data_IF_940916551189
#
_entry.id   IF_940916551189
#
_cell.length_a   1.000
_cell.length_b   1.000
_cell.length_c   1.000
_cell.angle_alpha   90.00
_cell.angle_beta   90.00
_cell.angle_gamma   90.00
#
_symmetry.space_group_name_H-M   'P 1'
#
loop_
_entity.id
_entity.type
_entity.pdbx_description
1 polymer ?
#
# COMPACT_ATOMS: atom_id res chain seq x y z
N UNK A 1 -2.93 21.50 3.54
CA UNK A 1 -4.25 21.24 2.67
C UNK A 1 -4.15 19.88 2.82
N UNK A 2 -5.15 18.87 3.68
CA UNK A 2 -5.63 18.00 3.46
C UNK A 2 -5.32 16.54 2.56
N UNK A 3 -4.57 15.84 2.46
CA UNK A 3 -3.89 15.76 1.34
C UNK A 3 -4.65 14.20 0.95
N UNK A 4 -5.58 14.22 -0.43
CA UNK A 4 -6.45 13.40 -0.61
C UNK A 4 -5.51 11.90 -0.49
N UNK A 5 -5.32 10.67 -0.11
CA UNK A 5 -4.94 9.40 0.32
C UNK A 5 -5.25 7.85 -0.50
N UNK A 6 -4.67 7.88 -1.77
CA UNK A 6 -5.36 7.08 -2.71
C UNK A 6 -5.25 5.42 -1.88
N UNK A 7 -6.72 4.69 -2.47
CA UNK A 7 -6.59 3.39 -2.17
C UNK A 7 -5.74 2.67 -2.84
N UNK A 8 -4.95 1.49 -2.65
CA UNK A 8 -4.11 0.93 -3.50
C UNK A 8 -4.89 0.30 -4.59
N UNK A 9 -6.08 -0.34 -4.42
CA UNK A 9 -6.92 -0.72 -5.90
C UNK A 9 -6.95 0.70 -6.54
N UNK A 10 -7.08 1.57 -6.50
CA UNK A 10 -7.56 3.13 -6.95
C UNK A 10 -5.88 2.69 -7.67
N UNK A 11 -5.41 2.75 -7.17
CA UNK A 11 -3.81 3.12 -7.82
C UNK A 11 -3.74 1.55 -8.89
N UNK A 12 -3.96 0.85 -8.63
CA UNK A 12 -4.02 -0.07 -9.41
C UNK A 12 -4.64 -0.14 -10.82
N UNK A 13 -5.93 0.56 -10.74
CA UNK A 13 -6.62 0.92 -11.47
C UNK A 13 -5.47 1.63 -12.49
N UNK A 14 -5.46 2.72 -11.95
CA UNK A 14 -4.76 3.88 -12.34
C UNK A 14 -3.38 3.31 -13.58
N UNK A 15 -2.78 2.30 -12.76
CA UNK A 15 -1.38 1.90 -13.11
C UNK A 15 -1.80 0.56 -13.94
N UNK A 16 -2.82 0.07 -14.50
CA UNK A 16 -3.28 -0.87 -15.17
C UNK A 16 -2.22 -2.39 -14.97
N UNK A 17 -2.10 -2.16 -13.85
CA UNK A 17 -0.99 -3.95 -13.43
C UNK A 17 -1.24 -4.21 -11.91
N UNK A 18 -0.91 -5.12 -11.91
CA UNK A 18 -0.69 -5.37 -9.98
C UNK A 18 0.38 -4.99 -9.30
N UNK A 19 -0.20 -4.32 -8.20
CA UNK A 19 1.08 -3.43 -7.59
C UNK A 19 0.77 -3.97 -6.04
N UNK A 20 2.08 -3.18 -5.95
CA UNK A 20 3.04 -3.83 -4.11
C UNK A 20 3.06 -2.67 -3.28
N UNK A 21 2.26 -2.88 -2.10
CA UNK A 21 2.00 -1.87 -1.07
C UNK A 21 2.86 -2.90 0.57
N UNK A 22 2.97 -1.76 1.11
CA UNK A 22 3.26 -2.61 2.81
C UNK A 22 2.60 -1.45 3.79
N UNK A 23 2.10 -2.75 4.59
CA UNK A 23 1.28 -2.29 5.72
C UNK A 23 2.17 -2.48 7.29
N UNK A 24 1.58 -1.83 7.68
CA UNK A 24 2.08 -2.30 9.34
C UNK A 24 1.25 -2.48 10.39
N UNK A 25 0.91 -3.66 10.85
CA UNK A 25 0.23 -4.37 12.01
C UNK A 25 -0.14 -3.76 13.45
N UNK A 26 -1.25 -3.56 13.71
CA UNK A 26 -1.38 -2.45 14.62
C UNK A 26 -1.13 -3.26 15.99
N UNK A 27 -0.61 -4.36 15.91
CA UNK A 27 0.01 -5.50 17.22
C UNK A 27 1.19 -4.56 17.33
N UNK A 28 2.25 -4.45 16.42
CA UNK A 28 3.40 -3.76 16.82
C UNK A 28 3.70 -2.26 16.50
N UNK A 29 2.54 -1.55 15.82
CA UNK A 29 2.80 -0.30 15.46
C UNK A 29 1.22 0.81 15.89
N UNK A 30 1.07 1.20 16.33
CA UNK A 30 -0.14 2.22 17.21
C UNK A 30 -0.18 3.16 15.42
N UNK A 31 -1.78 3.61 15.57
CA UNK A 31 -1.60 4.02 14.28
C UNK A 31 -1.57 5.12 14.13
N UNK A 32 -1.47 6.04 15.56
CA UNK A 32 -1.70 7.33 16.00
C UNK A 32 -0.46 7.88 15.64
N UNK A 33 0.56 7.35 14.84
CA UNK A 33 1.90 8.01 15.27
C UNK A 33 3.16 7.31 14.51
N UNK A 34 2.49 6.96 13.07
CA UNK A 34 3.27 6.44 11.84
C UNK A 34 4.66 6.94 11.73
N UNK A 35 4.39 8.06 11.76
CA UNK A 35 6.04 9.27 11.11
C UNK A 35 7.02 8.81 12.31
N UNK A 36 6.82 8.12 13.71
CA UNK A 36 8.10 7.78 14.97
C UNK A 36 8.25 6.40 14.25
N UNK A 37 7.65 5.75 13.76
CA UNK A 37 8.16 4.05 13.69
C UNK A 37 9.24 3.81 12.82
N UNK A 38 10.08 3.93 13.55
CA UNK A 38 11.97 3.62 12.93
C UNK A 38 11.61 2.51 11.53
N UNK A 39 10.47 1.70 12.00
CA UNK A 39 10.59 0.32 10.60
C UNK A 39 10.12 1.44 9.46
N UNK A 40 9.39 1.77 9.95
CA UNK A 40 8.78 2.92 8.31
C UNK A 40 9.90 3.85 7.71
N UNK A 41 10.59 4.68 8.86
CA UNK A 41 11.62 5.05 8.04
C UNK A 41 12.63 4.42 7.80
N UNK A 42 13.30 3.12 7.91
CA UNK A 42 14.02 2.77 7.97
C UNK A 42 13.97 2.11 5.99
N UNK A 43 12.82 1.52 5.90
CA UNK A 43 12.57 1.53 5.18
C UNK A 43 12.19 2.09 4.18
N UNK A 44 11.46 3.43 3.89
CA UNK A 44 11.48 4.71 3.72
C UNK A 44 13.24 5.29 2.81
N UNK A 45 14.22 4.91 3.72
CA UNK A 45 15.50 5.60 3.68
C UNK A 45 15.98 4.17 2.74
N UNK A 46 15.38 3.32 2.75
CA UNK A 46 16.27 1.89 1.82
C UNK A 46 15.75 2.30 0.33
N UNK A 47 14.35 2.69 0.67
CA UNK A 47 13.61 2.86 -1.11
C UNK A 47 13.97 3.74 -1.57
N UNK A 48 14.69 5.29 -0.98
CA UNK A 48 15.26 6.21 -1.65
C UNK A 48 16.91 5.79 -2.02
N UNK A 49 17.51 5.05 -1.42
CA UNK A 49 18.86 4.57 -1.33
C UNK A 49 18.67 4.04 -2.60
N UNK A 50 17.81 3.35 -2.67
CA UNK A 50 17.60 2.40 -3.90
C UNK A 50 16.97 3.23 -5.31
N UNK A 51 16.43 4.32 -5.11
CA UNK A 51 15.65 5.09 -6.24
C UNK A 51 14.45 4.60 -6.54
N UNK A 52 13.78 3.94 -5.34
CA UNK A 52 12.64 3.28 -5.82
C UNK A 52 11.30 4.63 -5.21
N UNK A 53 10.29 4.51 -6.50
CA UNK A 53 9.42 5.56 -5.75
C UNK A 53 8.49 4.70 -5.22
N UNK A 54 7.82 5.42 -4.62
CA UNK A 54 6.96 5.41 -3.28
C UNK A 54 5.74 6.39 -2.75
N UNK A 55 4.55 6.26 -3.14
CA UNK A 55 3.54 7.19 -2.24
C UNK A 55 2.99 6.94 -0.87
N UNK A 56 1.87 7.75 -0.32
CA UNK A 56 1.38 7.12 0.90
C UNK A 56 -0.07 6.45 0.07
N UNK A 57 -0.04 5.40 0.42
CA UNK A 57 -1.67 4.48 0.30
C UNK A 57 -2.54 4.21 1.28
N UNK A 58 -3.70 4.02 0.87
CA UNK A 58 -5.16 3.64 1.49
C UNK A 58 -5.03 1.81 1.67
N UNK A 59 -5.01 1.57 2.17
CA UNK A 59 -5.56 -0.48 2.57
C UNK A 59 -6.97 -0.09 0.82
N UNK A 60 -6.98 -1.41 0.69
CA UNK A 60 -8.66 -1.52 -0.09
C UNK A 60 -9.45 -1.01 -0.02
N UNK A 61 -10.15 -0.67 -0.81
CA UNK A 61 -11.60 0.53 -1.00
C UNK A 61 -12.24 -0.42 -0.28
N UNK A 62 -13.40 -0.27 0.69
CA UNK A 62 -14.46 -1.22 1.29
C UNK A 62 -15.63 -0.13 1.28
N UNK A 63 -16.87 -0.40 0.88
CA UNK A 63 -17.97 0.51 0.95
C UNK A 63 -18.75 0.01 2.48
N UNK A 64 -17.92 -0.73 3.32
CA UNK A 64 -18.71 -1.46 4.48
C UNK A 64 -18.00 -0.41 5.58
N UNK A 65 -16.69 -0.22 5.43
CA UNK A 65 -15.72 1.36 6.36
C UNK A 65 -14.85 1.73 5.72
N UNK A 66 -14.44 2.98 6.38
CA UNK A 66 -14.05 4.14 6.27
C UNK A 66 -12.44 3.79 7.32
N UNK A 67 -11.01 3.45 6.75
CA UNK A 67 -10.15 3.19 7.79
C UNK A 67 -9.16 4.67 7.27
N UNK A 68 -9.00 5.26 8.35
CA UNK A 68 -8.08 6.02 8.24
C UNK A 68 -6.63 5.55 7.86
N UNK A 69 -5.83 6.59 7.39
CA UNK A 69 -4.42 6.37 6.81
C UNK A 69 -3.46 5.90 8.45
N UNK A 70 -2.73 4.26 8.16
CA UNK A 70 -1.94 3.96 9.00
C UNK A 70 -0.68 3.60 8.68
N UNK A 71 -0.02 4.60 7.57
CA UNK A 71 1.59 4.67 7.24
C UNK A 71 1.63 3.51 6.21
N UNK A 72 0.58 2.95 5.76
CA UNK A 72 1.01 2.15 4.55
C UNK A 72 1.41 2.51 3.22
N UNK A 73 2.37 2.23 2.06
CA UNK A 73 3.16 2.48 1.18
C UNK A 73 3.06 2.35 0.24
N UNK A 74 2.45 2.43 -1.09
CA UNK A 74 2.28 2.18 -2.40
C UNK A 74 3.71 2.12 -2.90
N UNK A 75 4.48 0.66 -3.13
CA UNK A 75 5.89 0.82 -4.25
C UNK A 75 5.36 0.42 -5.85
N UNK A 76 6.35 2.01 -6.56
CA UNK A 76 6.48 1.87 -7.95
C UNK A 76 7.14 0.20 -8.36
N UNK A 77 6.90 -0.37 -8.30
CA UNK A 77 7.18 -1.76 -8.85
C UNK A 77 6.42 -2.79 -9.26
N UNK A 78 6.30 -3.23 -10.10
CA UNK A 78 5.66 -4.29 -11.11
C UNK A 78 5.44 -5.69 -10.21
N UNK A 79 4.63 -6.42 -9.53
CA UNK A 79 4.36 -7.53 -8.92
C UNK A 79 5.28 -8.66 -10.18
N UNK A 80 6.35 -8.90 -10.44
CA UNK A 80 7.13 -9.79 -11.43
C UNK A 80 7.84 -10.53 -11.06
N UNK A 81 8.01 -11.74 -10.51
CA UNK A 81 9.22 -12.51 -9.46
C UNK A 81 10.39 -12.14 -10.89
N UNK A 82 10.44 -11.82 -11.89
CA UNK A 82 11.58 -12.26 -13.06
C UNK A 82 12.70 -10.44 -12.75
N UNK A 83 11.82 -9.79 -11.91
CA UNK A 83 11.82 -8.28 -12.59
C UNK A 83 13.49 -8.15 -11.23
N UNK A 84 14.19 -7.34 -12.17
CA UNK A 84 15.69 -7.13 -10.26
C UNK A 84 15.26 -6.37 -9.27
N UNK A 85 14.56 -5.33 -9.88
CA UNK A 85 13.86 -4.53 -9.02
C UNK A 85 13.08 -5.12 -7.84
N UNK A 86 12.27 -5.89 -8.12
CA UNK A 86 10.95 -7.04 -7.72
C UNK A 86 12.06 -7.95 -6.55
N UNK A 87 12.75 -8.52 -7.15
CA UNK A 87 13.49 -9.32 -6.57
C UNK A 87 13.99 -8.90 -5.57
N UNK A 88 15.02 -7.55 -5.72
CA UNK A 88 15.75 -7.24 -4.64
C UNK A 88 14.92 -6.29 -3.48
N UNK A 89 13.83 -5.94 -3.91
CA UNK A 89 12.78 -5.48 -2.75
C UNK A 89 12.55 -6.71 -2.12
N UNK A 90 11.99 -7.82 -2.38
CA UNK A 90 11.86 -9.21 -1.80
C UNK A 90 12.67 -9.39 -1.33
N UNK A 91 13.90 -9.69 -1.43
CA UNK A 91 14.94 -10.03 -0.88
C UNK A 91 15.25 -8.94 0.09
N UNK A 92 14.87 -7.56 0.27
CA UNK A 92 14.94 -7.04 1.47
C UNK A 92 13.93 -6.98 2.60
N UNK A 93 13.04 -7.60 2.08
CA UNK A 93 11.77 -7.55 3.09
C UNK A 93 11.90 -8.70 3.58
N UNK A 94 11.71 -9.89 2.93
CA UNK A 94 11.82 -11.45 3.15
C UNK A 94 12.84 -12.39 3.24
N UNK A 95 12.58 -13.23 3.78
CA UNK A 95 13.83 -14.52 4.03
C UNK A 95 13.44 -15.26 2.97
N UNK A 96 14.36 -16.59 2.51
CA UNK A 96 13.98 -17.53 1.64
C UNK A 96 13.10 -18.06 1.64
N UNK A 97 12.48 -18.35 2.88
CA UNK A 97 11.56 -19.47 3.10
C UNK A 97 10.16 -17.82 3.41
N UNK A 98 9.82 -17.06 3.03
CA UNK A 98 9.34 -16.18 2.95
C UNK A 98 8.63 -15.61 4.35
N UNK A 99 9.59 -15.51 5.19
CA UNK A 99 9.48 -14.82 6.33
C UNK A 99 9.60 -13.59 6.29
N UNK A 100 9.31 -12.66 6.98
CA UNK A 100 9.47 -10.89 7.10
C UNK A 100 10.54 -11.04 7.83
N UNK A 101 11.15 -10.45 7.35
CA UNK A 101 12.52 -9.35 8.06
C UNK A 101 12.33 -8.62 9.07
N UNK A 102 11.34 -7.50 8.25
CA UNK A 102 10.76 -6.49 9.68
C UNK A 102 9.63 -6.88 10.40
N UNK A 103 10.04 -7.06 11.83
CA UNK A 103 8.76 -7.41 12.28
C UNK A 103 7.82 -6.64 11.91
N UNK A 104 6.50 -6.89 12.25
CA UNK A 104 5.04 -6.26 12.05
C UNK A 104 5.05 -5.51 11.00
N UNK A 105 6.13 -5.57 9.53
CA UNK A 105 5.74 -5.58 8.17
C UNK A 105 5.15 -6.31 7.16
N UNK A 106 4.15 -5.61 6.78
CA UNK A 106 3.47 -6.64 5.57
C UNK A 106 3.83 -6.31 4.05
N UNK A 107 4.40 -7.36 3.33
CA UNK A 107 4.52 -6.90 2.31
C UNK A 107 3.40 -7.68 1.10
N UNK A 108 2.48 -6.75 0.52
CA UNK A 108 1.29 -6.90 -0.01
C UNK A 108 1.12 -6.76 -1.31
N UNK A 109 0.63 -7.52 -2.17
CA UNK A 109 0.18 -7.53 -3.37
C UNK A 109 -1.37 -7.23 -3.87
N UNK A 110 -1.83 -6.92 -5.04
CA UNK A 110 -3.47 -6.72 -5.14
C UNK A 110 -3.21 -6.57 -6.97
N UNK A 111 -3.47 -7.71 -7.14
CA UNK A 111 -4.20 -8.20 -8.34
C UNK A 111 -4.91 -7.01 -9.14
N UNK A 112 -4.36 -6.35 -10.24
CA UNK A 112 -5.22 -5.42 -11.10
C UNK A 112 -6.81 -6.18 -11.27
N UNK A 113 -7.08 -7.61 -11.46
CA UNK A 113 -8.62 -8.08 -11.39
C UNK A 113 -9.21 -7.96 -10.47
N UNK A 114 -8.42 -8.21 -9.26
CA UNK A 114 -9.33 -7.58 -8.23
C UNK A 114 -9.85 -6.13 -8.13
N UNK A 115 -8.63 -5.19 -7.75
CA UNK A 115 -8.76 -4.02 -8.01
C UNK A 115 -10.01 -3.64 -9.12
N UNK A 116 -9.93 -3.94 -10.32
CA UNK A 116 -11.40 -4.13 -11.40
C UNK A 116 -12.38 -4.34 -10.66
N UNK A 117 -12.96 -4.84 -9.39
CA UNK A 117 -14.29 -5.19 -8.97
C UNK A 117 -14.64 -3.79 -7.73
N UNK A 118 -13.71 -2.87 -8.11
CA UNK A 118 -13.96 -1.41 -7.38
C UNK A 118 -14.26 -0.73 -8.38
N UNK A 119 -13.85 -0.80 -9.90
CA UNK A 119 -13.99 0.06 -10.56
C UNK A 119 -15.40 0.92 -10.75
N UNK A 120 -16.52 0.50 -10.58
CA UNK A 120 -17.02 1.83 -9.80
C UNK A 120 -17.16 2.73 -8.87
N UNK A 121 -16.42 2.65 -7.85
CA UNK A 121 -15.61 3.62 -6.62
C UNK A 121 -15.26 5.00 -8.23
N UNK A 122 -15.21 4.67 -8.91
CA UNK A 122 -13.87 5.79 -10.15
C UNK A 122 -15.30 6.67 -10.49
N UNK A 123 -16.39 6.67 -9.93
CA UNK A 123 -17.28 7.27 -10.54
C UNK A 123 -17.70 8.92 -9.75
N UNK A 124 -17.83 9.53 -10.64
CA UNK A 124 -17.84 11.12 -9.97
C UNK A 124 -18.71 11.53 -9.00
N UNK A 125 -18.29 11.59 -7.29
CA UNK A 125 -19.03 12.11 -6.34
C UNK A 125 -19.69 10.42 -5.89
N UNK A 126 -19.25 9.37 -5.69
CA UNK A 126 -19.40 8.29 -5.47
C UNK A 126 -19.33 7.93 -4.02
N UNK A 127 -18.06 8.33 -3.25
CA UNK A 127 -18.23 8.68 -1.99
C UNK A 127 -18.48 9.61 -0.97
N UNK A 128 -18.94 10.69 -1.91
CA UNK A 128 -19.91 11.24 -1.84
C UNK A 128 -21.36 11.56 -1.54
N UNK A 129 -21.83 10.68 -2.53
CA UNK A 129 -23.00 9.86 -2.10
C UNK A 129 -23.60 9.12 -1.37
N UNK A 130 -22.32 8.02 -1.48
CA UNK A 130 -21.97 6.76 -0.54
C UNK A 130 -22.01 7.37 1.11
N UNK A 131 -21.45 8.41 1.30
CA UNK A 131 -21.43 9.04 2.96
C UNK A 131 -23.04 9.39 2.96
N UNK A 132 -23.64 10.34 2.02
CA UNK A 132 -25.01 10.83 2.19
C UNK A 132 -25.72 9.85 2.93
N UNK A 133 -25.79 8.50 2.43
CA UNK A 133 -26.56 6.89 2.63
C UNK A 133 -26.22 6.76 4.21
N UNK A 134 -25.41 6.75 4.77
CA UNK A 134 -24.71 6.49 6.03
C UNK A 134 -25.43 7.36 7.64
#
# INVERSE_FOLDING_TARGET
MPHLIKHIDKIAREKQRDVLYVQFDSKFYSSDNYEKWKARTRFIHWLQQNSIFYEECGGFASENSIESYRGQLYIDIAYDESLTEYQKLSEYLEYADGRMKIKGLLFCYVPLEKAMKNKHHDGDGFWEKWAENF
#
